data_IF_886629208234
#
_entry.id   IF_886629208234
#
_cell.length_a   1.000
_cell.length_b   1.000
_cell.length_c   1.000
_cell.angle_alpha   90.00
_cell.angle_beta   90.00
_cell.angle_gamma   90.00
#
_symmetry.space_group_name_H-M   'P 1'
#
loop_
_entity.id
_entity.type
_entity.pdbx_description
1 polymer ?
#
# COMPACT_ATOMS: atom_id res chain seq x y z
N UNK A 1 29.55 -1.82 -20.26
CA UNK A 1 28.49 -1.56 -19.90
C UNK A 1 28.31 -2.02 -18.14
N UNK A 2 28.61 -0.43 -17.42
CA UNK A 2 28.43 -0.57 -15.83
C UNK A 2 26.92 -0.79 -15.42
N UNK A 3 26.49 -2.34 -15.28
CA UNK A 3 25.58 -2.55 -14.35
C UNK A 3 25.77 -2.34 -13.10
N UNK A 4 24.53 -1.40 -12.84
CA UNK A 4 24.31 -0.39 -11.60
C UNK A 4 23.44 -1.46 -10.66
N UNK A 5 24.11 -2.18 -10.10
CA UNK A 5 23.56 -3.30 -8.96
C UNK A 5 22.94 -2.41 -7.79
N UNK A 6 21.62 -2.00 -7.91
CA UNK A 6 21.03 -1.19 -6.92
C UNK A 6 21.10 -2.27 -5.41
N UNK A 7 22.55 -2.08 -4.48
CA UNK A 7 22.55 -2.74 -3.05
C UNK A 7 21.19 -2.09 -2.34
N UNK A 8 19.99 -2.44 -2.65
CA UNK A 8 18.82 -1.82 -1.66
C UNK A 8 18.62 -3.05 -1.26
N UNK A 9 18.68 -3.04 0.34
CA UNK A 9 18.57 -4.12 1.33
C UNK A 9 17.16 -4.04 1.48
N UNK A 10 16.54 -3.02 1.53
CA UNK A 10 15.04 -3.24 1.86
C UNK A 10 14.29 -3.11 0.36
N UNK A 11 14.33 -3.45 -1.01
CA UNK A 11 13.99 -4.11 -2.16
C UNK A 11 13.67 -5.48 -1.83
N UNK A 12 14.74 -6.08 -1.59
CA UNK A 12 15.40 -7.30 -0.95
C UNK A 12 14.29 -7.96 -0.20
N UNK A 13 14.40 -6.94 1.10
CA UNK A 13 13.64 -7.29 1.83
C UNK A 13 12.05 -7.36 1.87
N UNK A 14 11.56 -6.50 0.98
CA UNK A 14 10.53 -6.34 0.68
C UNK A 14 9.70 -7.68 0.32
N UNK A 15 10.87 -7.74 -0.98
CA UNK A 15 10.38 -9.06 -1.93
C UNK A 15 10.80 -10.47 -1.09
N UNK A 16 11.43 -10.11 -0.34
CA UNK A 16 10.99 -11.64 0.74
C UNK A 16 9.91 -11.59 1.69
N UNK A 17 9.64 -10.56 2.07
CA UNK A 17 8.37 -10.45 3.10
C UNK A 17 6.77 -10.11 2.17
N UNK A 18 7.02 -10.36 0.54
CA UNK A 18 6.04 -10.56 -0.22
C UNK A 18 5.19 -8.95 -0.19
N UNK A 19 5.96 -8.10 0.20
CA UNK A 19 5.97 -6.78 -0.36
C UNK A 19 5.81 -5.93 -1.51
N UNK A 20 5.15 -5.33 -2.46
CA UNK A 20 5.50 -5.18 -3.66
C UNK A 20 6.30 -3.90 -3.69
N UNK A 21 6.24 -3.52 -2.77
CA UNK A 21 7.61 -2.05 -2.96
C UNK A 21 8.16 -2.01 -1.90
N UNK A 22 9.48 -1.65 -1.36
CA UNK A 22 9.80 -1.04 -0.52
C UNK A 22 9.44 -0.23 0.75
N UNK A 23 8.75 0.94 -0.12
CA UNK A 23 7.61 1.82 0.75
C UNK A 23 6.88 1.50 1.47
N UNK A 24 6.16 0.37 1.77
CA UNK A 24 5.41 -0.26 3.08
C UNK A 24 6.40 -0.24 4.66
N UNK A 25 7.73 -0.23 4.37
CA UNK A 25 7.96 -0.19 5.47
C UNK A 25 8.72 1.26 6.09
N UNK A 26 8.19 2.37 4.90
CA UNK A 26 8.19 3.82 5.42
C UNK A 26 6.30 3.92 6.37
N UNK A 27 5.24 3.48 5.44
CA UNK A 27 4.51 3.31 6.73
C UNK A 27 4.21 2.63 7.86
N UNK A 28 4.95 1.70 8.03
CA UNK A 28 5.04 0.59 9.08
C UNK A 28 5.64 1.93 10.23
N UNK A 29 6.84 2.29 9.26
CA UNK A 29 7.73 3.33 10.46
C UNK A 29 7.02 4.72 10.83
N UNK A 30 6.05 4.79 10.21
CA UNK A 30 5.25 5.77 10.55
C UNK A 30 4.15 6.08 11.37
N UNK A 31 3.52 4.64 11.54
CA UNK A 31 2.44 3.71 12.17
C UNK A 31 3.23 3.58 13.85
N UNK A 32 4.50 3.19 13.78
CA UNK A 32 5.48 2.62 14.90
C UNK A 32 5.65 4.21 15.60
N UNK A 33 5.29 5.10 14.71
CA UNK A 33 5.74 6.67 15.58
C UNK A 33 4.87 7.25 16.01
N UNK A 34 3.64 6.62 15.93
CA UNK A 34 2.70 8.26 15.19
C UNK A 34 1.26 7.28 15.93
N UNK A 35 1.45 6.30 16.07
CA UNK A 35 0.33 5.33 16.20
C UNK A 35 -1.47 5.86 15.45
N UNK A 36 -1.16 6.29 14.16
CA UNK A 36 -2.39 6.71 13.73
C UNK A 36 -3.86 5.83 13.02
N UNK A 37 -3.28 4.73 12.70
CA UNK A 37 -4.16 4.01 12.44
C UNK A 37 -4.82 2.47 13.20
N UNK A 38 -5.80 2.24 13.95
CA UNK A 38 -6.74 1.78 14.42
C UNK A 38 -7.13 0.51 13.96
N UNK A 39 -7.67 -0.17 14.36
CA UNK A 39 -8.96 -1.59 13.94
C UNK A 39 -9.80 -1.04 13.99
N UNK A 40 -10.62 -1.66 12.91
CA UNK A 40 -11.62 -1.20 12.39
C UNK A 40 -12.00 0.49 11.23
N UNK A 41 -10.64 0.82 10.96
CA UNK A 41 -10.76 2.27 10.46
C UNK A 41 -11.01 1.98 9.00
N UNK A 42 -11.58 3.05 8.14
CA UNK A 42 -11.63 3.87 7.07
C UNK A 42 -10.72 3.94 6.48
N UNK A 43 -10.11 3.31 5.78
CA UNK A 43 -8.52 4.46 5.38
C UNK A 43 -8.66 4.68 3.36
N UNK A 44 -8.29 5.72 3.18
CA UNK A 44 -8.47 6.27 1.28
C UNK A 44 -6.53 6.07 1.44
N UNK A 45 -5.98 5.41 0.48
CA UNK A 45 -4.90 5.61 -0.08
C UNK A 45 -4.49 6.46 -1.38
N UNK A 46 -4.25 7.18 -2.17
CA UNK A 46 -4.26 8.31 -2.85
C UNK A 46 -2.75 7.49 -3.61
N UNK A 47 -2.48 7.87 -4.67
CA UNK A 47 -1.32 7.21 -5.91
C UNK A 47 -1.09 5.80 -4.73
N UNK A 48 -2.39 4.56 -5.10
CA UNK A 48 -1.90 3.38 -4.27
C UNK A 48 -1.23 2.47 -5.01
N UNK A 49 -0.67 2.49 -6.55
CA UNK A 49 -0.52 1.49 -7.26
C UNK A 49 1.10 1.46 -6.94
N UNK A 50 1.78 0.46 -6.52
CA UNK A 50 1.38 -0.78 -7.15
C UNK A 50 0.63 -1.82 -6.39
N UNK A 51 -0.08 -0.87 -5.11
CA UNK A 51 -0.41 -1.36 -3.35
C UNK A 51 0.06 -1.78 -2.57
N UNK A 52 0.97 -1.14 -2.19
CA UNK A 52 2.51 -1.95 -1.28
C UNK A 52 1.80 -1.47 0.15
N UNK A 53 1.20 0.07 0.24
CA UNK A 53 0.48 0.37 1.49
C UNK A 53 -0.91 -0.13 1.97
N UNK A 54 -1.32 -0.11 0.70
CA UNK A 54 -2.78 -1.24 1.27
C UNK A 54 -2.41 -2.37 1.55
N UNK A 55 -1.19 -3.28 1.72
CA UNK A 55 -1.05 -4.66 2.09
C UNK A 55 -0.52 -4.22 3.27
N UNK A 56 -0.67 -2.84 4.08
CA UNK A 56 0.21 -3.08 5.11
C UNK A 56 -1.45 -2.16 6.02
N UNK A 57 -2.00 -1.01 5.96
CA UNK A 57 -3.03 -0.93 6.20
C UNK A 57 -4.28 -1.97 6.40
N UNK A 58 -4.23 -2.85 5.44
CA UNK A 58 -5.19 -4.07 5.76
C UNK A 58 -4.74 -4.90 7.05
N UNK A 59 -3.43 -4.92 6.98
CA UNK A 59 -3.18 -6.05 8.54
C UNK A 59 -3.96 -5.07 9.81
N UNK A 60 -3.17 -3.42 9.51
CA UNK A 60 -3.44 -2.64 10.51
C UNK A 60 -5.13 -2.44 10.66
N UNK A 61 -5.55 -2.36 10.00
CA UNK A 61 -6.99 -2.05 10.09
C UNK A 61 -7.95 -3.06 10.65
N UNK A 62 -7.19 -4.56 9.78
CA UNK A 62 -8.26 -5.80 10.45
C UNK A 62 -9.17 -6.20 9.87
N UNK A 63 -9.87 -6.84 9.90
CA UNK A 63 -10.86 -7.75 9.03
C UNK A 63 -12.33 -6.66 9.16
N UNK A 64 -12.54 -6.29 9.67
CA UNK A 64 -13.70 -5.24 10.28
C UNK A 64 -12.95 -3.63 9.63
N UNK A 65 -12.24 -3.03 9.27
CA UNK A 65 -11.66 -2.22 8.67
C UNK A 65 -11.88 -2.16 7.53
N UNK A 66 -11.97 -1.10 6.43
CA UNK A 66 -12.30 -0.99 4.87
C UNK A 66 -10.73 -0.15 4.27
N UNK A 67 -10.31 -0.68 3.11
CA UNK A 67 -8.93 -0.14 2.83
C UNK A 67 -9.38 0.01 1.47
N UNK A 68 -9.88 1.59 0.46
CA UNK A 68 -9.80 1.81 -0.50
C UNK A 68 -8.73 2.72 -0.94
N UNK A 69 -8.36 2.07 -2.26
CA UNK A 69 -7.09 2.05 -3.14
C UNK A 69 -7.39 3.32 -4.47
N UNK A 70 -7.15 4.24 -4.82
CA UNK A 70 -7.56 5.06 -5.92
C UNK A 70 -5.97 5.33 -6.69
N UNK A 71 -5.88 5.11 -7.59
CA UNK A 71 -4.77 5.49 -8.47
C UNK A 71 -5.45 5.35 -10.82
N UNK A 72 -4.43 6.52 -11.03
CA UNK A 72 -4.99 6.43 -12.68
C UNK A 72 -3.57 5.05 -12.94
N UNK A 73 -3.18 4.65 -12.22
CA UNK A 73 -2.18 3.31 -12.68
C UNK A 73 -3.34 2.09 -12.16
N UNK A 74 -3.28 0.88 -13.18
CA UNK A 74 -4.08 -0.26 -12.08
C UNK A 74 -3.15 -0.61 -11.60
N UNK A 75 -3.76 -1.08 -9.95
CA UNK A 75 -3.32 -1.99 -9.17
C UNK A 75 -3.32 -2.91 -9.35
N UNK A 76 -2.44 -4.22 -9.71
CA UNK A 76 -3.06 -5.72 -9.04
C UNK A 76 -3.83 -6.33 -8.09
N UNK A 77 -4.44 -7.14 -8.34
CA UNK A 77 -5.59 -7.90 -7.32
C UNK A 77 -4.38 -8.26 -5.45
N UNK A 78 -5.04 -7.51 -4.92
CA UNK A 78 -4.34 -7.95 -3.72
C UNK A 78 -5.36 -9.62 -3.17
N UNK A 79 -4.59 -10.26 -2.85
CA UNK A 79 -5.96 -11.50 -1.57
C UNK A 79 -6.26 -11.20 -0.60
N UNK A 80 -6.92 -10.12 -0.26
CA UNK A 80 -8.02 -10.01 1.20
C UNK A 80 -9.00 -9.15 0.67
N UNK A 81 -9.91 -9.64 1.30
CA UNK A 81 -11.10 -8.62 1.13
C UNK A 81 -11.86 -7.58 1.43
N UNK A 82 -10.93 -6.88 2.60
CA UNK A 82 -10.93 -5.68 3.15
C UNK A 82 -10.27 -4.29 2.36
N UNK A 83 -9.51 -4.93 0.97
CA UNK A 83 -9.45 -3.92 0.20
C UNK A 83 -10.16 -3.72 -1.22
N UNK A 84 -10.35 -2.40 -1.43
CA UNK A 84 -10.76 -1.92 -2.80
C UNK A 84 -9.77 -1.12 -3.55
N UNK A 85 -9.29 -1.65 -4.44
CA UNK A 85 -8.75 -0.60 -5.26
C UNK A 85 -9.09 -0.28 -6.71
N UNK A 86 -9.63 0.81 -7.00
CA UNK A 86 -10.55 2.18 -8.06
C UNK A 86 -8.82 2.60 -8.70
N UNK A 87 -9.13 2.39 -10.24
CA UNK A 87 -8.82 3.23 -11.02
C UNK A 87 -9.28 4.16 -11.75
N UNK A 88 -9.22 5.51 -11.10
CA UNK A 88 -9.73 6.37 -11.66
C UNK A 88 -8.61 7.89 -11.21
N UNK A 89 -8.68 8.92 -12.12
CA UNK A 89 -7.75 10.48 -11.54
C UNK A 89 -9.06 10.75 -10.54
N UNK A 90 -8.18 11.02 -9.42
CA UNK A 90 -9.07 11.93 -8.38
C UNK A 90 -9.21 13.28 -8.40
N UNK A 91 -8.95 13.65 -9.39
CA UNK A 91 -9.00 15.19 -10.25
C UNK A 91 -10.75 15.17 -10.67
N UNK A 92 -11.34 14.23 -11.45
CA UNK A 92 -12.26 14.17 -12.07
C UNK A 92 -13.20 13.42 -11.39
N UNK A 93 -14.66 13.96 -11.14
CA UNK A 93 -15.45 13.64 -10.02
C UNK A 93 -16.94 13.08 -10.63
N UNK A 94 -16.65 12.70 -11.79
CA UNK A 94 -17.27 11.64 -12.37
C UNK A 94 -17.13 9.96 -12.11
N UNK A 95 -17.42 9.52 -11.06
CA UNK A 95 -17.10 8.09 -10.28
C UNK A 95 -18.36 7.72 -9.84
#
# INVERSE_FOLDING_TARGET
>A
MARFILKDPYYKKAKQEGFRARSAYKLKEIEDRFHLIRKGDAILDLGCSPGSFLQVLSEMVGEKGTVIGIDILPTPALPRKNITAIQADIRETDI
#
